data_IF_651645077176
#
_entry.id   IF_651645077176
#
_cell.length_a   1.000
_cell.length_b   1.000
_cell.length_c   1.000
_cell.angle_alpha   90.00
_cell.angle_beta   90.00
_cell.angle_gamma   90.00
#
_symmetry.space_group_name_H-M   'P 1'
#
loop_
_entity.id
_entity.type
_entity.pdbx_description
1 polymer ?
#
# COMPACT_ATOMS: atom_id res chain seq x y z
N UNK A 1 7.99 -3.33 15.62
CA UNK A 1 9.13 -3.29 14.59
C UNK A 1 10.35 -2.96 16.14
N UNK A 2 10.39 -1.83 17.16
CA UNK A 2 10.81 -1.69 17.89
C UNK A 2 11.10 -2.71 18.93
N UNK A 3 10.05 -3.03 19.57
CA UNK A 3 9.82 -4.05 20.29
C UNK A 3 11.07 -5.11 20.02
N UNK A 4 10.89 -5.97 18.78
CA UNK A 4 11.80 -6.76 18.34
C UNK A 4 12.76 -6.51 17.91
N UNK A 5 13.23 -4.82 17.80
CA UNK A 5 14.77 -4.86 17.70
C UNK A 5 15.53 -4.95 18.92
N UNK A 6 14.51 -4.78 19.94
CA UNK A 6 15.27 -3.88 21.44
C UNK A 6 15.29 -5.18 21.82
N UNK A 7 14.44 -6.79 21.74
CA UNK A 7 14.38 -7.47 22.55
C UNK A 7 15.68 -8.69 21.83
N UNK A 8 15.90 -8.88 20.38
CA UNK A 8 16.55 -9.74 20.03
C UNK A 8 17.82 -8.88 19.44
N UNK A 9 18.12 -7.73 19.88
CA UNK A 9 19.36 -7.40 19.56
C UNK A 9 19.63 -7.02 18.35
N UNK A 10 18.53 -6.48 17.50
CA UNK A 10 18.60 -6.90 16.07
C UNK A 10 19.54 -5.52 15.59
N UNK A 11 20.41 -5.97 14.75
CA UNK A 11 21.69 -4.82 14.44
C UNK A 11 20.85 -4.17 13.08
N UNK A 12 20.70 -2.76 13.14
CA UNK A 12 20.22 -1.61 12.94
C UNK A 12 21.63 -1.29 11.75
N UNK A 13 20.84 -0.87 10.40
CA UNK A 13 21.95 0.30 9.36
C UNK A 13 22.58 1.02 9.43
N UNK A 14 21.99 1.94 10.71
CA UNK A 14 22.44 3.41 11.75
C UNK A 14 23.62 2.68 12.93
N UNK A 15 23.07 1.21 13.30
CA UNK A 15 24.10 0.90 14.07
C UNK A 15 25.42 0.45 13.51
N UNK A 16 25.18 -0.19 12.38
CA UNK A 16 26.76 -0.66 11.76
C UNK A 16 25.76 -0.54 10.13
N UNK A 17 27.34 0.61 9.71
CA UNK A 17 27.17 0.84 8.68
C UNK A 17 27.27 0.60 7.42
N UNK A 18 27.80 -1.13 7.63
CA UNK A 18 28.17 -1.68 6.78
C UNK A 18 26.90 -2.73 6.20
N UNK A 19 25.60 -2.33 6.73
CA UNK A 19 24.32 -2.66 6.55
C UNK A 19 23.62 -1.87 5.67
N UNK A 20 24.14 -0.77 5.23
CA UNK A 20 23.75 0.29 4.73
C UNK A 20 24.21 0.37 3.00
N UNK A 21 22.91 -0.61 2.16
CA UNK A 21 22.96 -0.12 0.54
C UNK A 21 22.80 1.03 0.09
N UNK A 22 23.54 1.68 -0.74
CA UNK A 22 24.01 2.72 -1.24
C UNK A 22 22.48 2.87 -2.36
N UNK A 23 22.00 1.74 -2.95
CA UNK A 23 21.12 2.39 -4.20
C UNK A 23 19.48 2.28 -2.77
N UNK A 24 19.78 2.23 -1.73
CA UNK A 24 18.30 1.99 -0.91
C UNK A 24 18.27 3.48 -0.54
N UNK A 25 19.10 4.75 -0.02
CA UNK A 25 19.06 5.53 0.23
C UNK A 25 18.38 6.99 -0.49
N UNK A 26 19.01 6.76 -2.00
CA UNK A 26 18.16 7.07 -2.89
C UNK A 26 16.63 6.72 -2.93
N UNK A 27 16.22 5.58 -2.99
CA UNK A 27 14.82 5.21 -3.02
C UNK A 27 13.83 5.62 -1.72
N UNK A 28 14.49 5.80 -0.65
CA UNK A 28 14.14 6.38 0.36
C UNK A 28 13.86 7.91 0.46
N UNK A 29 15.06 8.77 0.43
CA UNK A 29 15.22 9.94 -0.14
C UNK A 29 14.13 10.48 -1.44
N UNK A 30 13.97 9.62 -2.12
CA UNK A 30 12.93 10.32 -3.13
C UNK A 30 11.55 9.85 -2.62
N UNK A 31 11.11 9.28 -1.75
CA UNK A 31 9.77 9.02 -1.28
C UNK A 31 9.94 10.30 -0.11
N UNK A 32 10.63 10.18 0.91
CA UNK A 32 10.74 11.25 1.67
C UNK A 32 10.64 12.98 0.78
N UNK A 33 11.51 12.94 -0.25
CA UNK A 33 11.94 13.92 -0.75
C UNK A 33 10.89 14.25 -1.88
N UNK A 34 10.02 13.44 -2.12
CA UNK A 34 8.26 13.77 -3.35
C UNK A 34 7.94 14.12 -2.43
N UNK A 35 7.66 14.91 -0.97
CA UNK A 35 6.73 15.38 -0.78
C UNK A 35 7.12 16.78 -0.57
N UNK A 36 8.14 16.86 -1.12
CA UNK A 36 9.11 18.47 -1.46
C UNK A 36 9.05 18.76 -2.80
N UNK A 37 9.03 17.73 -3.75
CA UNK A 37 9.61 18.31 -5.12
C UNK A 37 7.88 19.13 -5.61
N UNK A 38 8.39 20.12 -6.48
CA UNK A 38 7.59 21.00 -6.38
C UNK A 38 6.82 20.73 -7.87
N UNK A 39 5.83 20.56 -8.19
CA UNK A 39 5.07 20.38 -9.36
C UNK A 39 3.97 21.86 -9.90
N UNK A 40 3.62 21.53 -10.73
CA UNK A 40 3.09 22.75 -11.96
C UNK A 40 1.74 22.51 -11.42
N UNK A 41 0.66 23.17 -11.85
CA UNK A 41 -0.62 23.03 -12.34
C UNK A 41 -0.58 22.27 -13.92
N UNK A 42 0.26 22.87 -14.98
CA UNK A 42 0.24 21.26 -15.59
C UNK A 42 0.15 19.81 -15.50
N UNK A 43 1.14 19.68 -14.46
CA UNK A 43 1.54 18.12 -13.98
C UNK A 43 0.09 17.45 -13.33
N UNK A 44 -0.34 18.46 -12.78
CA UNK A 44 -1.41 18.09 -11.92
C UNK A 44 -2.96 17.89 -13.17
N UNK A 45 -2.71 18.71 -14.15
CA UNK A 45 -3.90 18.33 -15.14
C UNK A 45 -3.38 17.02 -16.28
N UNK A 46 -1.94 16.75 -16.55
CA UNK A 46 -1.66 15.98 -17.14
C UNK A 46 -1.93 14.56 -16.30
N UNK A 47 -1.78 14.38 -15.04
CA UNK A 47 -2.08 13.34 -13.83
C UNK A 47 -3.65 13.11 -14.12
N UNK A 48 -4.50 14.09 -13.68
CA UNK A 48 -5.90 14.05 -13.90
C UNK A 48 -6.05 13.22 -15.21
N UNK A 49 -5.67 13.51 -16.18
CA UNK A 49 -6.02 13.50 -17.69
C UNK A 49 -5.64 11.74 -17.52
N UNK A 50 -4.22 11.56 -17.54
CA UNK A 50 -4.03 9.98 -17.23
C UNK A 50 -4.97 9.22 -16.81
N UNK A 51 -5.52 9.71 -15.18
CA UNK A 51 -6.73 8.89 -14.37
C UNK A 51 -7.99 9.01 -14.96
N UNK A 52 -8.10 9.80 -15.33
CA UNK A 52 -9.33 9.70 -16.61
C UNK A 52 -9.26 8.81 -17.41
N UNK A 53 -8.56 8.20 -18.46
CA UNK A 53 -8.10 7.49 -19.05
C UNK A 53 -7.91 6.32 -18.74
N UNK A 54 -6.87 5.83 -17.39
CA UNK A 54 -6.80 5.00 -16.82
C UNK A 54 -8.79 4.38 -16.51
N UNK A 55 -9.61 5.40 -15.67
CA UNK A 55 -10.46 5.02 -15.39
C UNK A 55 -11.69 4.66 -16.91
N UNK A 56 -11.57 5.40 -17.49
CA UNK A 56 -12.33 5.08 -19.10
C UNK A 56 -12.30 4.15 -19.57
N UNK A 57 -10.99 3.71 -20.12
CA UNK A 57 -10.70 2.16 -20.37
C UNK A 57 -10.90 1.30 -20.04
N UNK A 58 -10.48 1.33 -18.35
CA UNK A 58 -10.62 0.34 -16.98
C UNK A 58 -11.98 -0.42 -17.34
N UNK A 59 -12.84 0.90 -17.53
CA UNK A 59 -14.52 0.09 -17.35
C UNK A 59 -14.42 -0.77 -18.44
N UNK A 60 -14.12 -0.71 -19.46
CA UNK A 60 -14.28 -1.39 -20.58
C UNK A 60 -13.69 -2.76 -20.27
N UNK A 61 -12.70 -2.69 -19.52
CA UNK A 61 -11.91 -4.14 -19.43
C UNK A 61 -12.80 -4.49 -18.09
N UNK A 62 -12.90 -3.93 -17.37
CA UNK A 62 -13.75 -4.51 -16.32
C UNK A 62 -14.84 -5.07 -16.37
N UNK A 63 -15.53 -4.71 -17.41
CA UNK A 63 -16.52 -5.13 -18.18
C UNK A 63 -16.48 -6.52 -18.58
N UNK A 64 -15.89 -6.56 -19.47
CA UNK A 64 -14.62 -7.76 -20.43
C UNK A 64 -14.62 -8.74 -19.08
N UNK A 65 -14.10 -8.56 -18.10
CA UNK A 65 -13.20 -9.66 -17.34
C UNK A 65 -14.48 -9.80 -16.19
N UNK A 66 -15.48 -9.08 -16.11
CA UNK A 66 -16.54 -9.47 -15.14
C UNK A 66 -17.48 -10.83 -15.93
N UNK A 67 -17.04 -11.09 -16.68
CA UNK A 67 -18.07 -11.87 -17.85
C UNK A 67 -17.12 -13.61 -16.99
N UNK A 68 -16.06 -13.39 -16.72
CA UNK A 68 -15.04 -14.13 -16.49
C UNK A 68 -14.83 -14.83 -15.31
N UNK A 69 -15.07 -13.09 -14.36
CA UNK A 69 -15.10 -13.32 -12.80
C UNK A 69 -15.85 -12.61 -11.80
N UNK A 70 -16.41 -12.77 -10.73
CA UNK A 70 -17.05 -11.26 -10.41
C UNK A 70 -16.09 -10.52 -9.58
N UNK A 71 -15.10 -9.50 -10.61
CA UNK A 71 -14.38 -8.73 -9.98
C UNK A 71 -14.49 -7.24 -10.14
N UNK A 72 -14.31 -6.83 -9.10
CA UNK A 72 -14.54 -5.03 -8.73
C UNK A 72 -13.91 -4.39 -10.07
N UNK A 73 -15.18 -3.21 -9.81
CA UNK A 73 -15.27 -2.87 -11.41
C UNK A 73 -13.36 -1.94 -11.44
N UNK A 74 -13.04 -1.37 -10.25
CA UNK A 74 -11.39 -1.07 -10.43
C UNK A 74 -10.43 -1.47 -10.83
N UNK A 75 -10.72 -3.24 -10.79
CA UNK A 75 -9.28 -3.58 -10.91
C UNK A 75 -8.79 -3.42 -12.52
N UNK A 76 -9.83 -3.03 -13.20
CA UNK A 76 -10.14 -2.74 -14.63
C UNK A 76 -9.23 -1.77 -14.85
N UNK A 77 -9.55 -0.56 -13.98
CA UNK A 77 -8.86 0.55 -14.42
C UNK A 77 -7.48 0.58 -13.57
N UNK A 78 -6.96 -0.24 -12.73
CA UNK A 78 -5.69 -0.74 -12.21
C UNK A 78 -4.81 -1.09 -13.18
N UNK A 79 -5.41 -2.16 -13.43
CA UNK A 79 -4.69 -2.89 -15.20
C UNK A 79 -4.33 -1.73 -15.85
N UNK A 80 -5.17 -1.11 -16.58
CA UNK A 80 -4.83 -0.01 -17.18
C UNK A 80 -4.02 1.18 -16.86
N UNK A 81 -4.05 1.43 -15.74
CA UNK A 81 -2.92 2.19 -14.96
C UNK A 81 -1.53 1.91 -14.96
N UNK A 82 -1.66 0.31 -14.64
CA UNK A 82 -0.27 -0.32 -14.66
C UNK A 82 0.60 -0.42 -16.05
N UNK A 83 -0.51 -0.63 -17.17
CA UNK A 83 -0.43 -0.50 -18.73
C UNK A 83 0.62 0.78 -19.13
N UNK A 84 -0.51 1.82 -18.56
CA UNK A 84 0.11 2.98 -19.30
C UNK A 84 1.56 3.08 -18.57
N UNK A 85 1.78 3.06 -16.93
CA UNK A 85 2.95 3.24 -16.62
C UNK A 85 4.15 2.76 -17.05
N UNK A 86 4.01 1.39 -16.94
CA UNK A 86 5.15 0.29 -17.70
C UNK A 86 5.30 1.08 -19.19
N UNK A 87 4.19 1.23 -19.79
CA UNK A 87 4.18 2.04 -21.33
C UNK A 87 4.90 2.90 -21.08
N UNK A 88 4.75 4.01 -20.63
CA UNK A 88 5.47 5.30 -20.43
C UNK A 88 7.12 5.23 -20.28
N UNK A 89 7.08 4.53 -19.25
CA UNK A 89 8.96 3.86 -18.45
C UNK A 89 9.72 3.22 -19.55
N UNK A 90 9.20 2.82 -20.36
CA UNK A 90 9.46 1.62 -21.21
C UNK A 90 10.02 2.40 -22.47
N UNK A 91 8.99 3.17 -22.94
CA UNK A 91 9.30 3.94 -24.22
C UNK A 91 9.28 5.31 -23.96
N UNK A 92 9.74 6.07 -22.89
CA UNK A 92 10.08 6.91 -22.49
C UNK A 92 9.46 8.66 -22.88
N UNK A 93 7.99 7.84 -24.01
CA UNK A 93 7.51 8.95 -24.43
C UNK A 93 6.58 10.08 -23.89
N UNK A 94 6.02 9.91 -22.39
CA UNK A 94 5.91 10.56 -21.58
C UNK A 94 6.44 10.18 -20.19
N UNK A 95 6.32 11.58 -19.42
CA UNK A 95 6.50 11.26 -17.86
C UNK A 95 5.73 11.95 -17.03
N UNK A 96 5.39 11.04 -16.06
CA UNK A 96 4.52 10.94 -15.10
C UNK A 96 5.43 11.61 -14.15
N UNK A 97 4.73 12.72 -13.46
CA UNK A 97 5.01 13.35 -12.02
C UNK A 97 5.06 12.62 -10.61
N UNK A 98 5.41 12.19 -10.00
CA UNK A 98 5.39 11.06 -8.99
C UNK A 98 4.83 12.03 -7.87
N UNK A 99 5.46 13.36 -7.64
CA UNK A 99 4.71 14.19 -6.63
C UNK A 99 3.51 14.85 -6.74
N UNK A 100 3.15 15.00 -8.04
CA UNK A 100 1.71 15.38 -8.73
C UNK A 100 0.83 14.29 -8.34
N UNK A 101 1.38 13.00 -8.80
CA UNK A 101 0.47 12.07 -9.11
C UNK A 101 0.19 11.33 -7.00
N UNK A 102 1.25 11.88 -6.39
CA UNK A 102 0.83 11.29 -4.87
C UNK A 102 0.29 12.69 -4.14
N UNK A 103 0.26 13.86 -4.34
CA UNK A 103 -0.68 14.55 -3.62
C UNK A 103 -2.00 14.55 -4.95
N UNK A 104 -2.27 14.00 -5.71
CA UNK A 104 -3.73 13.58 -6.39
C UNK A 104 -4.39 12.29 -5.58
N UNK A 105 -3.68 11.24 -5.19
CA UNK A 105 -4.07 10.12 -4.89
C UNK A 105 -4.12 10.52 -2.93
N UNK A 106 -3.24 11.48 -2.63
CA UNK A 106 -3.69 11.87 -0.86
C UNK A 106 -4.92 12.48 -0.96
N UNK A 107 -5.58 13.19 -2.17
CA UNK A 107 -6.38 13.68 -1.83
C UNK A 107 -7.73 13.01 -2.13
N UNK A 108 -7.28 12.53 -3.01
CA UNK A 108 -8.86 11.46 -3.62
C UNK A 108 -8.79 10.46 -2.72
N UNK A 109 -8.07 9.68 -2.00
CA UNK A 109 -7.82 8.91 -0.80
C UNK A 109 -8.51 9.38 0.83
N UNK A 110 -8.16 10.90 0.61
CA UNK A 110 -8.94 11.66 1.91
C UNK A 110 -10.48 11.91 1.68
N UNK A 111 -10.51 12.44 0.45
CA UNK A 111 -12.44 12.31 -0.43
C UNK A 111 -12.65 11.35 0.14
N UNK A 112 -12.49 10.30 -0.37
CA UNK A 112 -13.09 8.50 -0.13
C UNK A 112 -13.08 7.97 0.96
N UNK A 113 -12.06 7.97 1.80
CA UNK A 113 -12.21 8.09 3.38
C UNK A 113 -13.38 8.80 4.20
N UNK A 114 -14.00 9.74 3.93
CA UNK A 114 -14.33 11.00 4.46
C UNK A 114 -15.86 10.67 4.19
N UNK A 115 -16.20 10.61 2.38
CA UNK A 115 -17.08 9.90 1.84
C UNK A 115 -17.81 8.80 2.37
N UNK A 116 -16.90 7.68 2.55
CA UNK A 116 -16.58 6.20 3.08
C UNK A 116 -17.30 6.85 4.53
N UNK A 117 -16.53 7.67 5.39
CA UNK A 117 -17.51 7.31 7.00
C UNK A 117 -19.01 8.24 6.62
N UNK A 118 -18.92 9.08 6.07
CA UNK A 118 -20.28 9.97 5.76
C UNK A 118 -21.35 9.07 5.38
N UNK A 119 -21.12 7.97 4.50
CA UNK A 119 -22.21 6.92 4.22
C UNK A 119 -22.61 6.19 5.02
N UNK A 120 -22.13 5.95 6.27
CA UNK A 120 -22.31 4.83 7.44
C UNK A 120 -23.10 5.42 7.78
N UNK A 121 -24.60 4.08 8.17
CA UNK A 121 -25.48 4.25 8.91
C UNK A 121 -25.02 4.25 10.32
N UNK A 122 -25.14 5.15 11.44
CA UNK A 122 -24.73 5.34 12.43
C UNK A 122 -25.19 4.41 13.65
N UNK A 123 -26.50 4.18 13.41
CA UNK A 123 -27.36 3.51 14.14
C UNK A 123 -27.42 2.27 13.69
N UNK A 124 -27.27 1.51 12.70
CA UNK A 124 -26.69 0.11 12.46
C UNK A 124 -25.38 -0.21 12.66
N UNK A 125 -24.59 0.74 13.29
CA UNK A 125 -23.47 0.58 13.76
C UNK A 125 -23.53 -0.02 15.09
N UNK A 126 -24.27 0.97 15.71
CA UNK A 126 -24.54 0.46 17.33
C UNK A 126 -24.73 -0.46 17.96
N UNK A 127 -25.50 -1.68 16.83
CA UNK A 127 -26.47 -2.50 16.99
C UNK A 127 -24.81 -3.97 16.25
N UNK A 128 -24.41 -3.29 15.78
CA UNK A 128 -22.64 -4.35 15.48
C UNK A 128 -21.64 -3.65 15.86
N UNK A 129 -21.80 -3.32 16.97
CA UNK A 129 -20.36 -2.34 17.29
C UNK A 129 -20.22 -3.87 18.39
N UNK A 130 -20.07 -4.43 19.20
CA UNK A 130 -19.58 -5.65 19.83
C UNK A 130 -19.42 -6.35 18.80
N UNK A 131 -19.88 -7.29 17.99
CA UNK A 131 -19.30 -8.01 16.55
C UNK A 131 -17.78 -7.34 16.05
N UNK A 132 -18.07 -5.66 15.85
CA UNK A 132 -16.88 -5.44 14.81
C UNK A 132 -15.85 -5.01 15.94
N UNK A 133 -15.95 -4.59 17.34
CA UNK A 133 -14.97 -4.57 17.87
C UNK A 133 -13.93 -6.37 18.34
N UNK A 134 -14.80 -7.09 18.51
CA UNK A 134 -14.42 -8.43 18.70
C UNK A 134 -13.48 -8.54 17.48
N UNK A 135 -13.90 -8.26 16.58
CA UNK A 135 -13.45 -8.46 14.99
C UNK A 135 -12.07 -7.88 15.26
N UNK A 136 -12.11 -6.66 15.44
CA UNK A 136 -10.93 -5.84 15.49
C UNK A 136 -9.77 -6.55 16.43
N UNK A 137 -10.02 -6.30 17.37
CA UNK A 137 -9.18 -7.48 18.49
C UNK A 137 -8.61 -7.80 18.33
N UNK A 138 -9.41 -9.58 17.42
CA UNK A 138 -8.64 -10.60 17.13
C UNK A 138 -8.04 -10.14 15.99
N UNK A 139 -8.40 -9.73 14.85
CA UNK A 139 -7.41 -8.99 13.70
C UNK A 139 -6.06 -8.62 14.19
N UNK A 140 -6.19 -7.57 15.62
CA UNK A 140 -5.03 -6.94 15.45
C UNK A 140 -3.95 -8.13 16.25
N UNK A 141 -4.16 -9.26 17.18
CA UNK A 141 -4.06 -9.94 17.53
C UNK A 141 -3.40 -11.07 16.85
N UNK A 142 -4.00 -11.22 15.22
CA UNK A 142 -3.26 -11.96 14.48
C UNK A 142 -2.22 -11.27 13.82
N UNK A 143 -2.39 -10.52 13.46
CA UNK A 143 -1.60 -9.48 12.64
C UNK A 143 -0.31 -9.30 13.55
N UNK A 144 -0.31 -8.95 14.73
CA UNK A 144 1.19 -9.41 15.57
C UNK A 144 1.63 -10.75 15.85
N UNK A 145 0.87 -11.49 15.56
CA UNK A 145 1.68 -12.97 15.52
C UNK A 145 2.18 -13.36 14.17
N UNK A 146 1.25 -12.88 13.09
CA UNK A 146 2.08 -12.87 11.81
C UNK A 146 2.84 -12.12 11.76
N UNK A 147 3.55 -10.41 12.08
CA UNK A 147 4.18 -10.02 11.66
C UNK A 147 5.64 -10.75 12.81
N UNK A 148 5.08 -11.38 13.67
CA UNK A 148 6.50 -12.01 14.29
C UNK A 148 6.74 -13.62 13.75
N UNK A 149 6.46 -14.13 13.26
CA UNK A 149 6.42 -15.15 12.67
C UNK A 149 7.20 -14.37 10.83
N UNK A 150 6.98 -13.58 10.80
CA UNK A 150 7.25 -12.82 9.70
C UNK A 150 9.01 -12.68 9.96
N UNK A 151 9.46 -12.31 10.97
CA UNK A 151 10.46 -12.41 11.41
C UNK A 151 11.27 -13.34 11.96
N UNK A 152 10.62 -14.93 12.09
CA UNK A 152 11.18 -15.58 12.50
C UNK A 152 11.89 -16.07 11.00
N UNK A 153 10.92 -16.84 9.80
CA UNK A 153 10.45 -17.12 8.80
C UNK A 153 11.87 -16.47 7.63
N UNK A 154 11.78 -14.85 7.92
CA UNK A 154 12.97 -14.19 7.23
C UNK A 154 14.13 -13.84 7.68
N UNK A 155 14.46 -14.67 8.41
CA UNK A 155 15.75 -14.56 8.62
C UNK A 155 16.79 -13.75 10.23
N UNK A 156 15.58 -13.44 11.07
CA UNK A 156 15.76 -12.42 12.36
C UNK A 156 16.67 -11.32 12.09
N UNK A 157 16.59 -10.95 10.60
CA UNK A 157 17.70 -9.84 10.85
C UNK A 157 16.78 -8.34 10.45
N UNK A 158 16.81 -7.08 10.27
CA UNK A 158 16.28 -5.87 10.08
C UNK A 158 15.59 -6.08 9.22
N UNK A 159 15.89 -6.24 7.92
CA UNK A 159 14.84 -7.02 6.75
C UNK A 159 13.37 -7.60 6.89
N UNK A 160 13.86 -8.54 8.32
CA UNK A 160 12.45 -8.84 8.40
C UNK A 160 11.83 -8.32 9.35
N UNK A 161 12.25 -7.13 10.70
CA UNK A 161 11.42 -6.87 11.08
C UNK A 161 10.45 -5.79 10.38
N UNK A 162 11.58 -5.15 9.40
CA UNK A 162 10.91 -4.01 8.18
C UNK A 162 9.77 -5.03 7.75
N UNK A 163 10.15 -5.91 6.90
CA UNK A 163 8.42 -7.02 6.58
C UNK A 163 7.40 -6.45 7.32
N UNK A 164 7.59 -7.07 8.49
CA UNK A 164 6.87 -7.37 10.18
C UNK A 164 6.05 -5.84 10.00
N UNK A 165 6.93 -4.39 9.67
CA UNK A 165 6.10 -3.51 10.46
C UNK A 165 5.25 -2.98 9.01
N UNK A 166 5.75 -3.49 7.81
CA UNK A 166 4.80 -3.26 6.22
C UNK A 166 3.64 -4.23 6.36
N UNK A 167 3.82 -5.60 6.84
CA UNK A 167 2.24 -6.92 7.16
C UNK A 167 1.66 -5.62 8.27
N UNK A 168 2.03 -5.58 9.08
CA UNK A 168 1.30 -4.58 10.31
C UNK A 168 0.51 -3.51 9.69
N UNK A 169 0.88 -2.95 8.73
CA UNK A 169 0.02 -1.58 8.19
C UNK A 169 -0.95 -2.15 6.54
N UNK A 170 -0.59 -3.22 6.19
CA UNK A 170 -1.24 -3.91 5.37
C UNK A 170 -2.13 -4.46 6.07
N UNK A 171 -2.18 -5.33 7.24
CA UNK A 171 -3.73 -5.94 7.77
C UNK A 171 -4.14 -5.19 8.67
N UNK A 172 -3.80 -4.13 9.32
CA UNK A 172 -4.72 -3.05 9.77
C UNK A 172 -5.02 -1.84 9.02
N UNK A 173 -4.95 -1.46 7.81
CA UNK A 173 -5.31 -0.10 6.81
C UNK A 173 -4.95 -0.72 5.35
N UNK A 174 -4.25 -0.26 4.64
CA UNK A 174 -3.79 -0.24 3.58
C UNK A 174 -2.57 0.02 3.05
N UNK A 175 -1.95 -0.22 1.57
CA UNK A 175 -0.48 0.10 0.84
C UNK A 175 -0.22 1.20 1.62
N UNK A 176 -0.79 2.61 1.46
CA UNK A 176 0.37 3.75 2.29
C UNK A 176 0.55 3.48 3.52
N UNK A 177 -0.50 3.06 4.39
CA UNK A 177 -0.24 2.91 6.06
C UNK A 177 0.82 1.81 6.18
N UNK A 178 0.91 0.84 5.46
CA UNK A 178 2.14 -0.15 5.07
C UNK A 178 3.66 0.63 5.48
N UNK A 179 3.89 1.34 4.39
CA UNK A 179 4.81 2.49 3.74
C UNK A 179 5.19 3.71 5.25
N UNK A 180 4.29 3.73 5.33
CA UNK A 180 4.51 5.07 6.18
C UNK A 180 4.87 4.26 7.90
N UNK A 181 4.50 2.80 8.44
CA UNK A 181 5.02 2.36 9.27
C UNK A 181 6.26 2.23 8.94
N UNK A 182 6.42 1.73 7.62
CA UNK A 182 8.39 1.36 7.78
C UNK A 182 9.21 2.88 7.69
N UNK A 183 8.69 3.47 6.99
CA UNK A 183 9.28 5.26 7.22
C UNK A 183 9.28 5.47 8.75
N UNK A 184 8.48 5.00 9.43
CA UNK A 184 8.56 5.79 11.15
C UNK A 184 9.73 4.70 11.60
N UNK A 185 10.36 2.83 11.30
CA UNK A 185 10.84 2.77 11.75
C UNK A 185 12.66 3.06 10.99
N UNK A 186 12.34 3.34 9.63
CA UNK A 186 13.96 3.56 8.81
C UNK A 186 14.42 5.26 8.95
N UNK A 187 13.65 5.74 9.56
CA UNK A 187 13.84 7.26 10.12
C UNK A 187 14.35 7.27 11.19
N UNK A 188 14.48 6.02 12.40
CA UNK A 188 15.10 5.73 13.84
C UNK A 188 16.14 5.19 13.50
N UNK A 189 15.92 3.93 12.69
CA UNK A 189 17.16 3.02 12.58
C UNK A 189 17.61 2.70 11.17
N UNK A 190 17.43 3.77 10.36
CA UNK A 190 18.09 3.39 8.95
C UNK A 190 16.83 2.43 8.04
N UNK A 191 17.43 2.84 6.81
CA UNK A 191 16.66 2.39 5.76
C UNK A 191 16.79 0.99 5.48
N UNK A 192 15.78 0.30 5.10
CA UNK A 192 15.62 -1.36 4.31
C UNK A 192 15.44 -1.29 3.10
N UNK A 193 15.78 -1.34 1.45
CA UNK A 193 16.30 -1.09 0.51
C UNK A 193 15.08 -2.46 0.14
N UNK A 194 15.95 -3.75 0.61
CA UNK A 194 15.03 -4.62 -0.30
C UNK A 194 13.68 -5.08 1.01
N UNK A 195 13.84 -4.72 1.94
CA UNK A 195 12.00 -4.93 2.70
C UNK A 195 11.11 -3.53 1.73
N UNK A 196 11.52 -2.14 1.87
CA UNK A 196 10.86 -1.14 1.06
C UNK A 196 10.39 -1.83 -0.47
N UNK A 197 11.14 -2.17 -0.92
CA UNK A 197 10.95 -3.32 -2.72
C UNK A 197 10.27 -4.18 -2.71
N UNK A 198 10.44 -5.34 -1.56
CA UNK A 198 8.76 -6.06 -1.62
C UNK A 198 8.00 -5.68 -1.23
N UNK A 199 7.67 -5.06 -0.06
CA UNK A 199 6.21 -4.79 0.59
C UNK A 199 5.55 -3.70 -0.80
N UNK A 200 5.86 -2.53 -0.78
CA UNK A 200 5.95 -1.65 -2.21
C UNK A 200 5.17 -2.63 -3.11
N UNK A 201 6.11 -3.66 -4.21
CA UNK A 201 5.68 -4.83 -4.71
C UNK A 201 4.72 -5.45 -4.60
N UNK A 202 4.89 -6.27 -3.24
CA UNK A 202 3.43 -6.83 -2.83
C UNK A 202 1.97 -5.99 -2.43
N UNK A 203 2.47 -5.20 -1.79
CA UNK A 203 1.21 -4.56 -1.25
C UNK A 203 0.29 -3.74 -2.61
N UNK A 204 1.21 -3.47 -3.57
CA UNK A 204 0.69 -2.64 -4.88
C UNK A 204 -0.34 -3.77 -5.77
N UNK A 205 0.31 -4.81 -5.61
CA UNK A 205 -0.71 -5.78 -6.66
C UNK A 205 -0.81 -7.04 -6.20
N UNK A 206 -0.32 -7.44 -5.41
CA UNK A 206 -0.70 -8.89 -5.13
C UNK A 206 -1.59 -9.06 -3.63
N UNK A 207 -1.97 -7.96 -2.95
CA UNK A 207 -2.84 -8.14 -1.89
C UNK A 207 -4.15 -7.56 -2.24
N UNK A 208 -4.03 -6.33 -2.63
CA UNK A 208 -5.23 -5.60 -2.99
C UNK A 208 -5.96 -6.72 -4.54
N UNK A 209 -5.08 -7.08 -4.83
CA UNK A 209 -5.59 -8.04 -6.06
C UNK A 209 -6.48 -9.64 -5.66
N UNK A 210 -5.97 -9.80 -4.35
CA UNK A 210 -6.04 -11.19 -3.85
C UNK A 210 -6.95 -10.90 -2.50
N UNK A 211 -7.12 -9.41 -2.38
CA UNK A 211 -8.43 -8.91 -1.25
C UNK A 211 -9.51 -8.96 -2.13
N UNK A 212 -9.39 -8.38 -3.32
CA UNK A 212 -10.61 -8.30 -4.20
C UNK A 212 -11.02 -9.65 -4.56
N UNK A 213 -10.85 -10.44 -4.93
CA UNK A 213 -11.08 -11.59 -5.34
C UNK A 213 -11.51 -12.44 -3.76
N UNK A 214 -11.08 -12.45 -2.72
CA UNK A 214 -11.72 -13.43 -1.77
C UNK A 214 -12.73 -12.62 -1.24
N UNK A 215 -12.66 -10.99 -1.31
CA UNK A 215 -13.90 -10.28 -0.99
C UNK A 215 -15.25 -10.98 -1.92
N UNK A 216 -15.09 -10.78 -3.11
CA UNK A 216 -16.09 -11.13 -4.13
C UNK A 216 -16.16 -12.50 -4.41
N UNK A 217 -15.53 -13.36 -4.12
CA UNK A 217 -16.02 -14.77 -4.06
C UNK A 217 -16.71 -15.00 -2.87
N UNK A 218 -16.27 -14.49 -1.75
CA UNK A 218 -16.53 -14.79 -0.24
C UNK A 218 -18.25 -14.32 -0.19
N UNK A 219 -18.32 -13.26 -0.99
CA UNK A 219 -19.96 -12.78 -1.23
C UNK A 219 -21.07 -13.29 -1.96
N UNK A 220 -20.11 -13.64 -3.02
CA UNK A 220 -20.61 -14.75 -3.99
C UNK A 220 -21.09 -16.42 -3.52
N UNK A 221 -20.85 -16.78 -2.25
CA UNK A 221 -21.33 -17.60 -1.57
C UNK A 221 -22.05 -17.71 -0.57
N UNK A 222 -21.88 -16.12 0.39
CA UNK A 222 -23.10 -16.10 1.40
C UNK A 222 -24.15 -15.09 0.62
N UNK A 223 -24.58 -14.86 -0.54
CA UNK A 223 -25.69 -14.44 -1.14
C UNK A 223 -25.94 -14.70 -2.62
#
# INVERSE_FOLDING_TARGET
GERIIKMHKVKTPYENPELMEDEGIDMIEDHVESGGKQFNSQDLLTICMWIGLALGIGTIVSAGLSVLTPLPAYIGAMICAAVIRNFGDFTKAYKINDAALDAVSNVALSLFVTMAINSLKLVQLIDLALPLITILVVQMALICVFAYLIYFIFGRNYDAVMLGAGAIGFGLGATPNALVNMLSLASKHGPSPRAWLVVSLVGAFLIDFANAFLITTMAGILY
#
